data_IF_040761031877
#
_entry.id   IF_040761031877
#
_cell.length_a   1.000
_cell.length_b   1.000
_cell.length_c   1.000
_cell.angle_alpha   90.00
_cell.angle_beta   90.00
_cell.angle_gamma   90.00
#
_symmetry.space_group_name_H-M   'P 1'
#
loop_
_entity.id
_entity.type
_entity.pdbx_description
1 polymer ?
#
# COMPACT_ATOMS: atom_id res chain seq x y z
N UNK A 1 -33.08 1.22 1.67
CA UNK A 1 -31.65 1.33 1.85
C UNK A 1 -31.21 2.36 2.39
N UNK A 2 -30.41 2.77 3.60
CA UNK A 2 -29.86 3.81 4.12
C UNK A 2 -29.23 4.36 3.00
N UNK A 3 -28.84 5.46 2.48
CA UNK A 3 -28.15 6.72 1.39
C UNK A 3 -27.01 6.48 1.96
N UNK A 4 -26.63 6.17 2.85
CA UNK A 4 -24.84 6.02 3.85
C UNK A 4 -24.92 4.55 3.43
N UNK A 5 -25.52 3.65 3.40
CA UNK A 5 -25.05 1.88 2.98
C UNK A 5 -24.70 1.74 1.49
N UNK A 6 -25.71 2.77 0.56
CA UNK A 6 -25.04 2.68 -0.58
C UNK A 6 -23.80 3.63 -1.09
N UNK A 7 -23.34 4.62 -0.38
CA UNK A 7 -22.08 5.35 -0.31
C UNK A 7 -21.27 4.66 0.26
N UNK A 8 -21.31 3.69 1.16
CA UNK A 8 -20.45 3.28 1.61
C UNK A 8 -20.24 2.12 1.07
N UNK A 9 -20.74 1.25 0.03
CA UNK A 9 -20.99 0.40 -0.45
C UNK A 9 -20.24 0.56 -1.94
N UNK A 10 -20.32 1.99 -2.61
CA UNK A 10 -19.80 2.08 -3.49
C UNK A 10 -18.48 2.46 -3.50
N UNK A 11 -18.16 3.43 -2.50
CA UNK A 11 -16.52 3.75 -2.18
C UNK A 11 -15.55 2.37 -1.79
N UNK A 12 -16.25 0.93 -0.72
CA UNK A 12 -16.03 -0.43 -1.03
C UNK A 12 -15.88 -1.00 -1.91
N UNK A 13 -16.49 -0.59 -3.05
CA UNK A 13 -16.63 -1.07 -4.58
C UNK A 13 -15.08 -0.55 -5.40
N UNK A 14 -15.36 0.59 -5.23
CA UNK A 14 -14.01 1.79 -5.83
C UNK A 14 -12.96 1.28 -5.24
N UNK A 15 -12.44 1.40 -3.82
CA UNK A 15 -11.22 1.11 -3.29
C UNK A 15 -10.92 -0.64 -3.88
N UNK A 16 -12.01 -1.40 -3.64
CA UNK A 16 -12.11 -2.81 -4.23
C UNK A 16 -11.31 -2.89 -6.05
N UNK A 17 -11.89 -2.08 -6.94
CA UNK A 17 -11.61 -1.93 -8.58
C UNK A 17 -9.88 -1.60 -8.13
N UNK A 18 -10.08 -0.12 -7.15
CA UNK A 18 -8.54 0.92 -7.53
C UNK A 18 -7.08 -0.53 -6.92
N UNK A 19 -7.46 -1.17 -6.17
CA UNK A 19 -6.73 -2.21 -5.25
C UNK A 19 -6.30 -3.52 -6.39
N UNK A 20 -7.62 -3.88 -6.93
CA UNK A 20 -7.32 -4.73 -7.91
C UNK A 20 -6.90 -4.74 -8.68
N UNK A 21 -6.57 -3.39 -9.68
CA UNK A 21 -6.15 -2.71 -10.82
C UNK A 21 -4.62 -2.19 -10.78
N UNK A 22 -4.28 -1.93 -9.61
CA UNK A 22 -2.58 -1.08 -9.65
C UNK A 22 -1.39 -2.26 -10.54
N UNK A 23 -2.24 -3.84 -10.00
CA UNK A 23 -1.20 -4.53 -10.91
C UNK A 23 -1.30 -4.80 -12.73
N UNK A 24 -2.12 -4.49 -12.97
CA UNK A 24 -2.67 -4.25 -14.38
C UNK A 24 -1.11 -3.68 -15.28
N UNK A 25 -0.61 -2.57 -14.91
CA UNK A 25 0.53 -2.21 -15.65
C UNK A 25 1.58 -3.12 -16.03
N UNK A 26 2.09 -3.89 -14.87
CA UNK A 26 2.58 -5.13 -14.82
C UNK A 26 2.56 -5.91 -16.57
N UNK A 27 1.18 -6.19 -16.74
CA UNK A 27 0.76 -7.12 -18.13
C UNK A 27 0.81 -6.07 -19.23
N UNK A 28 0.53 -4.72 -19.48
CA UNK A 28 0.71 -4.31 -20.73
C UNK A 28 1.73 -3.28 -20.82
N UNK A 29 2.99 -3.20 -19.86
CA UNK A 29 4.11 -3.01 -20.47
C UNK A 29 4.76 -3.61 -20.84
N UNK A 30 5.82 -2.78 -22.27
CA UNK A 30 6.29 -4.06 -22.88
C UNK A 30 7.16 -4.89 -21.82
N UNK A 31 7.95 -5.42 -22.64
CA UNK A 31 8.19 -6.73 -21.75
C UNK A 31 10.41 -7.03 -21.37
N UNK A 32 10.45 -5.74 -22.04
CA UNK A 32 11.82 -5.61 -22.24
C UNK A 32 11.76 -3.97 -21.17
N UNK A 33 11.16 -3.65 -20.79
CA UNK A 33 11.22 -2.91 -19.30
C UNK A 33 11.37 -3.06 -18.05
N UNK A 34 12.67 -2.76 -17.62
CA UNK A 34 12.86 -3.20 -16.11
C UNK A 34 11.83 -2.95 -14.91
N UNK A 35 11.65 -3.63 -13.71
CA UNK A 35 10.54 -3.58 -13.14
C UNK A 35 10.75 -1.99 -12.45
N UNK A 36 11.83 -1.62 -12.01
CA UNK A 36 12.60 -0.80 -12.03
C UNK A 36 12.03 0.35 -12.38
N UNK A 37 11.78 0.48 -13.27
CA UNK A 37 11.19 1.77 -14.28
C UNK A 37 10.16 1.70 -14.21
N UNK A 38 9.33 0.84 -14.61
CA UNK A 38 7.77 0.60 -14.09
C UNK A 38 7.34 0.70 -12.72
N UNK A 39 8.00 0.39 -11.95
CA UNK A 39 7.48 0.45 -10.32
C UNK A 39 7.85 1.08 -9.30
N UNK A 40 9.35 1.59 -9.57
CA UNK A 40 10.27 2.59 -8.68
C UNK A 40 9.64 4.14 -8.76
N UNK A 41 9.26 4.85 -9.66
CA UNK A 41 8.59 5.91 -9.76
C UNK A 41 7.15 5.80 -8.65
N UNK A 42 6.59 5.00 -8.91
CA UNK A 42 5.26 4.34 -8.20
C UNK A 42 5.63 4.54 -6.52
N UNK A 43 6.69 3.41 -6.59
CA UNK A 43 6.74 3.54 -4.92
C UNK A 43 7.33 4.64 -4.27
N UNK A 44 8.21 5.61 -5.25
CA UNK A 44 9.06 7.02 -4.95
C UNK A 44 7.92 7.81 -4.80
N UNK A 45 6.40 8.13 -5.16
CA UNK A 45 5.27 8.90 -5.37
C UNK A 45 4.57 8.36 -4.60
N UNK A 46 4.41 7.29 -3.91
CA UNK A 46 3.42 6.66 -2.83
C UNK A 46 3.85 6.66 -1.67
N UNK A 47 5.51 6.11 -1.29
CA UNK A 47 6.29 6.14 -0.40
C UNK A 47 6.66 7.39 0.31
N UNK A 48 6.97 8.10 -0.87
CA UNK A 48 7.88 9.56 -0.20
C UNK A 48 6.78 10.67 -0.58
N UNK A 49 6.84 11.10 -2.03
CA UNK A 49 6.35 12.38 -2.29
C UNK A 49 4.58 12.34 -1.73
N UNK A 50 3.60 11.64 -1.84
CA UNK A 50 2.59 11.79 -1.36
C UNK A 50 2.32 12.19 0.25
N UNK A 51 3.19 11.47 0.89
CA UNK A 51 2.95 11.90 2.36
C UNK A 51 3.46 13.02 3.01
N UNK A 52 5.04 13.51 1.77
CA UNK A 52 5.31 14.64 2.38
C UNK A 52 4.61 15.83 1.79
N UNK A 53 3.84 15.55 0.77
CA UNK A 53 2.45 16.59 0.35
C UNK A 53 1.57 16.41 1.23
N UNK A 54 0.91 15.76 1.43
CA UNK A 54 -0.59 15.50 1.69
C UNK A 54 -0.16 15.82 3.48
N UNK A 55 0.65 15.02 4.28
CA UNK A 55 0.91 15.50 5.46
C UNK A 55 0.45 16.77 5.73
N UNK A 56 1.06 17.63 5.34
CA UNK A 56 1.09 19.21 6.00
C UNK A 56 0.34 19.81 5.41
N UNK A 57 -0.63 19.45 4.38
CA UNK A 57 -1.42 20.05 3.77
C UNK A 57 -2.90 19.09 4.64
N UNK A 58 -2.68 18.24 5.49
CA UNK A 58 -4.15 17.67 6.11
C UNK A 58 -3.84 17.58 7.36
N UNK A 59 -2.67 18.07 7.97
CA UNK A 59 -2.57 17.87 9.48
C UNK A 59 -1.76 19.21 9.63
N UNK A 60 -2.86 19.90 10.76
CA UNK A 60 -1.99 20.97 11.56
C UNK A 60 -0.83 20.53 12.69
N UNK A 61 0.02 21.43 12.19
CA UNK A 61 1.30 21.43 12.99
C UNK A 61 1.99 19.99 13.06
N UNK A 62 2.08 19.63 11.65
CA UNK A 62 2.76 17.95 11.50
C UNK A 62 3.93 18.17 11.37
N UNK A 63 5.10 18.94 11.62
CA UNK A 63 6.52 19.17 11.72
C UNK A 63 6.47 19.27 13.52
N UNK A 64 5.85 19.90 14.09
CA UNK A 64 5.69 19.60 15.46
C UNK A 64 5.35 18.22 16.45
N UNK A 65 4.53 17.58 15.67
CA UNK A 65 3.70 16.21 16.23
C UNK A 65 5.53 15.52 16.31
N UNK A 66 6.19 15.55 15.31
CA UNK A 66 7.40 14.40 15.01
C UNK A 66 8.21 15.02 15.87
N UNK A 67 8.41 16.82 16.30
CA UNK A 67 9.51 17.48 17.21
C UNK A 67 9.09 16.32 18.26
N UNK A 68 7.90 16.31 18.83
CA UNK A 68 7.32 16.16 20.04
C UNK A 68 7.68 14.38 20.56
N UNK A 69 7.19 13.14 19.61
CA UNK A 69 7.36 12.20 19.51
C UNK A 69 8.76 11.44 19.91
N UNK A 70 9.85 12.80 19.13
CA UNK A 70 11.06 12.29 19.29
C UNK A 70 11.87 11.03 18.55
N UNK A 71 12.45 10.99 18.47
CA UNK A 71 13.69 9.57 17.33
C UNK A 71 12.89 8.15 18.25
N UNK A 72 13.20 8.46 19.13
CA UNK A 72 12.44 7.01 19.88
C UNK A 72 11.04 6.10 19.73
N UNK A 73 10.08 7.35 19.76
CA UNK A 73 8.96 7.11 18.95
C UNK A 73 8.55 6.87 17.79
N UNK A 74 9.90 7.43 16.72
CA UNK A 74 9.55 6.93 15.08
C UNK A 74 10.42 5.88 15.06
N UNK A 75 11.00 5.39 15.57
CA UNK A 75 11.83 4.07 15.47
C UNK A 75 10.93 2.32 15.06
N UNK A 76 9.98 2.50 16.02
CA UNK A 76 8.71 1.13 16.07
C UNK A 76 8.29 1.28 14.45
N UNK A 77 7.36 2.39 14.54
CA UNK A 77 6.75 3.17 12.74
C UNK A 77 7.65 2.71 11.95
N UNK A 78 8.80 3.42 11.41
CA UNK A 78 9.91 3.29 10.86
C UNK A 78 9.99 2.36 10.41
N UNK A 79 10.79 1.24 11.34
CA UNK A 79 11.00 0.03 11.28
C UNK A 79 9.66 -0.58 10.65
N UNK A 80 8.35 -0.92 11.37
CA UNK A 80 7.20 -1.48 10.68
C UNK A 80 7.23 -0.96 9.19
N UNK A 81 7.16 0.25 9.11
CA UNK A 81 6.50 0.95 7.45
C UNK A 81 7.91 0.70 6.57
N UNK A 82 8.78 0.51 6.84
CA UNK A 82 10.07 0.03 6.01
C UNK A 82 9.69 -1.90 5.77
N UNK A 83 9.49 -2.44 6.48
CA UNK A 83 9.31 -3.99 6.38
C UNK A 83 7.62 -4.17 5.64
N UNK A 84 6.72 -3.54 5.74
CA UNK A 84 5.78 -3.21 5.15
C UNK A 84 6.26 -2.76 3.60
N UNK A 85 7.11 -1.83 3.70
CA UNK A 85 7.22 -0.98 2.24
C UNK A 85 8.18 -2.35 1.23
N UNK A 86 8.90 -3.14 1.94
CA UNK A 86 10.14 -3.84 1.24
C UNK A 86 8.70 -5.20 0.89
N UNK A 87 8.05 -5.28 1.76
CA UNK A 87 6.97 -6.63 1.13
C UNK A 87 5.98 -5.92 0.20
N UNK A 88 5.41 -4.89 0.19
CA UNK A 88 4.72 -4.55 -1.00
C UNK A 88 5.61 -4.66 -2.14
N UNK A 89 7.10 -4.02 -2.02
CA UNK A 89 8.10 -4.17 -3.49
C UNK A 89 8.40 -5.64 -3.90
N UNK A 90 8.14 -6.65 -2.68
CA UNK A 90 8.45 -8.28 -3.13
C UNK A 90 6.63 -8.98 -3.75
N UNK A 91 5.71 -7.92 -3.18
CA UNK A 91 4.64 -8.52 -4.20
C UNK A 91 4.75 -7.90 -5.37
N UNK A 92 5.27 -6.58 -5.84
CA UNK A 92 5.48 -6.44 -6.98
C UNK A 92 6.24 -7.08 -8.19
N UNK A 93 6.96 -7.49 -7.68
CA UNK A 93 7.95 -8.57 -8.17
C UNK A 93 7.67 -10.15 -8.38
N UNK A 94 6.54 -10.18 -7.67
CA UNK A 94 5.83 -11.89 -7.68
C UNK A 94 4.64 -11.55 -8.89
N UNK A 95 4.41 -10.33 -9.34
CA UNK A 95 3.70 -10.28 -10.27
C UNK A 95 4.31 -10.80 -12.14
N UNK A 96 5.71 -10.49 -11.94
CA UNK A 96 6.34 -10.89 -12.92
C UNK A 96 6.97 -12.62 -12.64
N UNK A 97 6.99 -13.28 -11.70
CA UNK A 97 7.02 -14.79 -11.51
C UNK A 97 6.14 -15.53 -11.46
N UNK A 98 4.93 -15.65 -10.93
CA UNK A 98 3.85 -16.01 -10.97
C UNK A 98 2.52 -15.71 -11.32
N UNK A 99 2.77 -14.39 -11.92
CA UNK A 99 1.03 -13.95 -12.50
C UNK A 99 0.79 -12.61 -11.95
N UNK A 100 -0.41 -12.29 -11.87
CA UNK A 100 -1.30 -10.90 -11.21
C UNK A 100 -2.06 -11.89 -10.34
N UNK A 101 -2.81 -13.36 -10.80
CA UNK A 101 -3.86 -13.78 -10.51
C UNK A 101 -3.18 -15.03 -8.96
N UNK A 102 -2.09 -15.08 -9.32
CA UNK A 102 -1.54 -16.44 -7.84
C UNK A 102 -1.08 -15.55 -7.20
N UNK A 103 -0.20 -14.14 -7.49
CA UNK A 103 0.30 -13.25 -6.35
C UNK A 103 -0.88 -12.45 -5.49
N UNK A 104 -2.46 -12.46 -6.06
CA UNK A 104 -2.92 -11.83 -5.08
C UNK A 104 -3.65 -12.55 -4.41
N UNK A 105 -3.89 -13.82 -4.89
CA UNK A 105 -4.45 -15.18 -3.86
C UNK A 105 -3.58 -15.82 -2.99
N UNK A 106 -2.29 -15.26 -3.45
CA UNK A 106 -1.21 -16.21 -2.09
C UNK A 106 -1.47 -14.60 -0.98
N UNK A 107 -0.89 -13.30 -1.40
CA UNK A 107 -0.70 -12.80 -0.90
C UNK A 107 -2.20 -12.32 0.04
N UNK A 108 -3.23 -12.13 -0.23
CA UNK A 108 -4.14 -11.90 0.65
C UNK A 108 -4.64 -13.53 1.28
N UNK A 109 -4.22 -14.68 0.80
CA UNK A 109 -4.48 -15.70 1.53
C UNK A 109 -3.94 -15.82 3.19
N UNK A 110 -2.62 -15.37 2.81
CA UNK A 110 -1.38 -15.07 3.88
C UNK A 110 -1.70 -14.17 5.32
N UNK A 111 -2.37 -12.80 4.34
CA UNK A 111 -2.85 -12.00 5.31
C UNK A 111 -4.20 -12.33 6.02
N UNK A 112 -4.81 -13.00 5.39
CA UNK A 112 -6.00 -13.80 6.31
C UNK A 112 -5.43 -14.93 7.36
N UNK A 113 -4.42 -15.65 6.75
CA UNK A 113 -4.03 -16.50 8.05
C UNK A 113 -3.19 -15.73 8.90
N UNK A 114 -2.20 -15.05 8.85
CA UNK A 114 -1.84 -14.12 9.91
C UNK A 114 -2.46 -13.36 10.68
N UNK A 115 -3.57 -12.80 9.87
CA UNK A 115 -4.63 -12.05 10.59
C UNK A 115 -5.69 -12.44 11.66
N UNK A 116 -5.75 -13.74 11.49
CA UNK A 116 -6.82 -14.91 11.94
C UNK A 116 -5.89 -15.37 13.54
N UNK A 117 -4.80 -15.37 13.52
CA UNK A 117 -3.97 -15.46 14.41
C UNK A 117 -3.87 -14.64 15.03
N UNK A 118 -3.89 -13.30 14.82
CA UNK A 118 -3.81 -12.62 15.98
C UNK A 118 -5.55 -12.11 16.20
N UNK A 119 -5.48 -12.04 17.68
CA UNK A 119 -7.04 -11.51 18.13
C UNK A 119 -7.51 -10.62 17.75
N UNK A 120 -8.57 -9.97 17.02
CA UNK A 120 -9.17 -8.68 16.82
C UNK A 120 -9.57 -8.23 18.27
N UNK A 121 -9.02 -8.07 19.55
CA UNK A 121 -9.62 -7.03 20.05
C UNK A 121 -10.24 -5.73 20.00
#
# INVERSE_FOLDING_TARGET
METNLVIGFACLLLGAVCGGSFGLPTKYVRKDTPWENLWGPFFLFVTVAMPLVLGPLLVRDFFAVYAHVGLAGLLLPMAFGLLWGAGSMTLGMSFAFIGLSLAYSLNYGAQIIFGAITPIK
#
